data_IF_288258865305
#
_entry.id   IF_288258865305
#
_cell.length_a   1.000
_cell.length_b   1.000
_cell.length_c   1.000
_cell.angle_alpha   90.00
_cell.angle_beta   90.00
_cell.angle_gamma   90.00
#
_symmetry.space_group_name_H-M   'P 1'
#
loop_
_entity.id
_entity.type
_entity.pdbx_description
1 polymer ?
#
# COMPACT_ATOMS: atom_id res chain seq x y z
N UNK A 1 -25.82 7.78 8.66
CA UNK A 1 -25.67 7.51 7.77
C UNK A 1 -25.47 6.14 8.32
N UNK A 2 -26.18 4.90 6.84
CA UNK A 2 -26.33 3.44 7.92
C UNK A 2 -25.00 2.99 8.16
N UNK A 3 -25.11 1.72 8.92
CA UNK A 3 -23.60 0.85 9.26
C UNK A 3 -23.22 0.27 7.91
N UNK A 4 -23.44 0.03 7.34
CA UNK A 4 -23.01 -0.83 6.60
C UNK A 4 -22.06 0.52 5.72
N UNK A 5 -22.74 1.85 5.08
CA UNK A 5 -22.04 2.78 4.51
C UNK A 5 -20.89 3.61 5.92
N UNK A 6 -20.98 2.79 6.96
CA UNK A 6 -20.00 3.38 7.89
C UNK A 6 -18.59 2.72 7.98
N UNK A 7 -19.22 0.83 8.14
CA UNK A 7 -18.28 0.36 7.99
C UNK A 7 -17.16 0.17 6.78
N UNK A 8 -17.83 0.49 5.25
CA UNK A 8 -16.92 0.87 4.31
C UNK A 8 -15.89 2.07 4.54
N UNK A 9 -16.83 2.94 4.55
CA UNK A 9 -16.31 4.63 4.81
C UNK A 9 -14.55 4.21 5.90
N UNK A 10 -14.62 3.65 7.41
CA UNK A 10 -13.91 3.23 8.70
C UNK A 10 -12.59 1.86 7.56
N UNK A 11 -13.47 1.06 7.16
CA UNK A 11 -12.39 -0.12 6.25
C UNK A 11 -11.18 0.68 4.77
N UNK A 12 -12.45 1.84 4.14
CA UNK A 12 -11.55 2.45 3.28
C UNK A 12 -10.25 3.40 3.95
N UNK A 13 -10.60 4.22 4.87
CA UNK A 13 -9.75 4.89 5.72
C UNK A 13 -8.33 4.11 6.31
N UNK A 14 -8.81 2.65 6.69
CA UNK A 14 -7.76 2.09 7.53
C UNK A 14 -7.50 0.71 6.30
N UNK A 15 -7.16 1.42 4.72
CA UNK A 15 -7.19 0.21 4.09
C UNK A 15 -5.40 -0.43 4.22
N UNK A 16 -4.35 0.78 4.85
CA UNK A 16 -3.21 0.14 4.92
C UNK A 16 -3.01 -0.62 6.12
N UNK A 17 -3.81 -1.28 7.03
CA UNK A 17 -3.62 -1.88 7.93
C UNK A 17 -3.15 -2.93 7.59
N UNK A 18 -2.35 -3.94 8.33
CA UNK A 18 -1.49 -5.61 8.56
C UNK A 18 -3.07 -6.30 8.56
N UNK A 19 -2.87 -7.81 8.01
CA UNK A 19 -4.00 -9.15 7.98
C UNK A 19 -4.88 -8.94 9.74
N UNK A 20 -3.82 -8.84 10.54
CA UNK A 20 -4.38 -8.97 11.87
C UNK A 20 -4.61 -7.92 12.50
N UNK A 21 -4.67 -6.31 11.83
CA UNK A 21 -4.66 -5.47 12.47
C UNK A 21 -6.46 -5.13 11.90
N UNK A 22 -6.59 -5.55 10.66
CA UNK A 22 -7.61 -5.85 9.96
C UNK A 22 -8.57 -6.94 10.36
N UNK A 23 -8.79 -8.00 11.12
CA UNK A 23 -9.30 -8.87 11.76
C UNK A 23 -9.68 -8.08 12.61
N UNK A 24 -8.95 -7.48 13.59
CA UNK A 24 -9.07 -6.89 15.12
C UNK A 24 -10.12 -5.76 14.82
N UNK A 25 -10.32 -4.89 13.85
CA UNK A 25 -10.74 -3.63 12.94
C UNK A 25 -12.05 -4.48 12.63
N UNK A 26 -11.89 -5.47 11.84
CA UNK A 26 -13.50 -6.42 11.52
C UNK A 26 -14.50 -6.55 12.90
N UNK A 27 -13.90 -6.99 13.81
CA UNK A 27 -13.95 -8.16 15.10
C UNK A 27 -14.91 -6.56 16.04
N UNK A 28 -14.38 -5.19 15.65
CA UNK A 28 -14.25 -4.00 16.80
C UNK A 28 -15.93 -3.42 15.59
N UNK A 29 -15.73 -3.33 14.84
CA UNK A 29 -16.66 -2.41 13.83
C UNK A 29 -18.34 -3.67 13.99
N UNK A 30 -18.02 -4.81 14.04
CA UNK A 30 -19.01 -6.26 14.19
C UNK A 30 -19.83 -5.93 15.55
N UNK A 31 -18.79 -5.37 16.37
CA UNK A 31 -19.62 -5.41 18.08
C UNK A 31 -20.02 -4.13 18.39
N UNK A 32 -19.81 -3.24 17.72
CA UNK A 32 -20.56 -1.84 17.89
C UNK A 32 -22.13 -2.08 17.75
N UNK A 33 -22.71 -1.76 18.75
CA UNK A 33 -24.13 -1.89 19.03
C UNK A 33 -24.40 -0.24 19.46
N UNK A 34 -25.67 -0.47 18.99
CA UNK A 34 -26.74 0.95 19.11
C UNK A 34 -26.24 1.74 20.69
N UNK A 35 -25.91 0.68 21.64
CA UNK A 35 -25.58 1.29 23.04
C UNK A 35 -24.25 1.92 22.94
N UNK A 36 -23.18 2.02 21.98
CA UNK A 36 -22.35 2.03 21.83
C UNK A 36 -22.50 3.99 21.63
N UNK A 37 -21.98 4.97 21.94
CA UNK A 37 -22.05 6.80 21.77
C UNK A 37 -21.42 6.53 20.17
N UNK A 38 -21.23 5.62 19.60
CA UNK A 38 -20.58 6.02 18.13
C UNK A 38 -21.39 6.66 17.11
N UNK A 39 -20.85 8.10 17.08
CA UNK A 39 -20.98 9.06 15.65
C UNK A 39 -20.77 8.00 14.59
N UNK A 40 -22.28 7.34 13.57
CA UNK A 40 -21.89 6.94 12.57
C UNK A 40 -21.75 8.00 11.48
N UNK A 41 -22.17 9.57 12.10
CA UNK A 41 -21.78 10.54 10.86
C UNK A 41 -20.40 10.78 10.79
N UNK A 42 -19.86 10.20 11.54
CA UNK A 42 -18.10 10.62 11.66
C UNK A 42 -16.91 9.42 11.43
N UNK A 43 -16.91 8.81 10.55
CA UNK A 43 -16.34 7.85 10.44
C UNK A 43 -14.48 8.11 10.45
N UNK A 44 -14.38 8.91 10.10
CA UNK A 44 -12.88 9.36 10.09
C UNK A 44 -12.49 9.91 11.60
N UNK A 45 -13.24 10.53 12.15
CA UNK A 45 -13.09 10.64 14.15
C UNK A 45 -13.27 9.27 14.40
N UNK A 46 -13.83 8.51 14.28
CA UNK A 46 -13.55 6.63 14.82
C UNK A 46 -11.93 5.87 14.62
N UNK A 47 -11.93 6.00 13.11
CA UNK A 47 -10.91 5.59 12.35
C UNK A 47 -9.28 5.57 13.18
N UNK A 48 -9.31 7.14 13.73
CA UNK A 48 -8.48 8.24 14.01
C UNK A 48 -8.45 7.64 15.60
N UNK A 49 -9.69 7.82 16.12
CA UNK A 49 -9.56 7.09 17.75
C UNK A 49 -8.93 5.92 17.84
N UNK A 50 -9.50 4.76 16.72
CA UNK A 50 -9.14 3.27 16.76
C UNK A 50 -7.25 3.08 16.63
N UNK A 51 -6.82 4.21 15.82
CA UNK A 51 -5.64 4.07 15.48
C UNK A 51 -4.69 4.42 16.91
N UNK A 52 -4.90 5.52 17.01
CA UNK A 52 -4.54 5.85 18.15
C UNK A 52 -4.41 5.18 19.60
N UNK A 53 -5.26 4.56 19.55
CA UNK A 53 -6.26 3.55 21.03
C UNK A 53 -5.01 2.14 21.19
N UNK A 54 -5.23 1.76 19.46
CA UNK A 54 -5.34 -0.30 18.80
C UNK A 54 -3.56 -0.41 18.23
N UNK A 55 -3.35 0.62 17.34
CA UNK A 55 -2.03 0.46 16.35
C UNK A 55 -0.96 1.29 16.74
N UNK A 56 -0.98 2.70 17.67
CA UNK A 56 0.04 3.63 17.57
C UNK A 56 0.60 3.84 19.41
N UNK A 57 -0.22 3.41 19.98
CA UNK A 57 -0.03 3.27 21.52
C UNK A 57 1.13 3.01 21.97
N UNK A 58 1.66 4.56 22.19
CA UNK A 58 2.65 5.33 22.82
C UNK A 58 4.43 4.68 22.79
N UNK A 59 4.24 4.89 20.88
CA UNK A 59 5.74 4.89 21.02
C UNK A 59 6.29 6.32 20.67
N UNK A 60 7.10 6.63 21.86
CA UNK A 60 7.59 7.70 21.51
C UNK A 60 8.88 7.97 20.28
N UNK A 61 8.32 8.40 19.18
CA UNK A 61 8.80 8.93 17.56
C UNK A 61 10.26 10.00 17.69
N UNK A 62 10.91 9.49 17.89
CA UNK A 62 11.90 11.06 17.43
C UNK A 62 11.73 11.79 16.14
N UNK A 63 11.85 13.23 16.34
CA UNK A 63 11.31 14.04 15.37
C UNK A 63 12.53 13.08 13.84
N UNK A 64 13.51 12.83 13.92
CA UNK A 64 14.52 12.73 12.99
C UNK A 64 14.45 11.67 12.22
N UNK A 65 13.31 10.76 12.87
CA UNK A 65 13.03 9.60 11.69
C UNK A 65 12.02 9.85 10.82
N UNK A 66 11.17 11.16 10.69
CA UNK A 66 10.20 11.64 9.97
C UNK A 66 10.94 11.68 8.12
N UNK A 67 12.13 12.58 8.74
CA UNK A 67 12.88 13.10 7.37
C UNK A 67 13.24 11.98 6.56
N UNK A 68 14.28 11.00 7.63
CA UNK A 68 14.74 9.89 7.22
C UNK A 68 13.73 8.64 6.38
N UNK A 69 12.43 8.67 7.05
CA UNK A 69 11.44 7.66 6.19
C UNK A 69 10.89 8.76 5.11
N UNK A 70 10.78 9.69 4.94
CA UNK A 70 10.49 10.52 3.71
C UNK A 70 11.47 10.60 2.38
N UNK A 71 12.91 10.59 2.73
CA UNK A 71 14.21 10.23 1.99
C UNK A 71 14.03 8.79 1.39
N UNK A 72 14.13 7.88 2.24
CA UNK A 72 13.84 6.60 2.48
C UNK A 72 12.49 5.94 1.21
N UNK A 73 11.23 6.44 1.35
CA UNK A 73 10.64 6.84 0.81
C UNK A 73 10.19 7.36 -0.71
N UNK A 74 10.87 8.53 -0.87
CA UNK A 74 11.46 8.92 -2.29
C UNK A 74 11.93 7.85 -2.85
N UNK A 75 12.96 7.17 -2.47
CA UNK A 75 14.27 6.32 -2.85
C UNK A 75 13.35 5.09 -3.72
N UNK A 76 12.64 4.49 -2.70
CA UNK A 76 12.08 3.22 -2.69
C UNK A 76 10.92 3.50 -4.06
N UNK A 77 9.81 4.50 -3.99
CA UNK A 77 9.11 4.46 -5.12
C UNK A 77 9.89 5.03 -6.39
N UNK A 78 11.06 5.49 -6.37
CA UNK A 78 11.74 5.69 -7.52
C UNK A 78 11.93 4.44 -8.18
N UNK A 79 12.91 3.53 -7.17
CA UNK A 79 13.41 2.19 -7.33
C UNK A 79 12.33 1.49 -8.08
N UNK A 80 10.90 1.23 -7.50
CA UNK A 80 9.71 0.37 -7.81
C UNK A 80 8.93 0.88 -9.02
N UNK A 81 9.04 2.17 -9.42
CA UNK A 81 8.53 2.83 -10.50
C UNK A 81 9.73 2.36 -12.32
N UNK A 82 11.07 2.02 -11.25
CA UNK A 82 12.17 1.68 -12.32
C UNK A 82 12.11 0.49 -12.81
N UNK A 83 11.89 -0.31 -11.67
CA UNK A 83 11.06 -1.59 -11.74
C UNK A 83 10.25 -1.73 -12.71
N UNK A 84 9.40 -1.15 -12.75
CA UNK A 84 7.81 -1.41 -13.57
C UNK A 84 7.90 -0.80 -14.57
N UNK A 85 8.77 -0.03 -15.01
CA UNK A 85 9.04 0.64 -16.41
C UNK A 85 10.08 -0.04 -17.33
N UNK A 86 11.00 -1.06 -16.17
CA UNK A 86 12.15 -1.76 -16.83
C UNK A 86 11.40 -2.75 -17.20
N UNK A 87 10.23 -3.70 -16.72
CA UNK A 87 9.07 -4.89 -17.12
C UNK A 87 8.42 -3.79 -18.26
N UNK A 88 8.46 -2.66 -18.62
CA UNK A 88 7.14 -2.51 -19.69
C UNK A 88 8.14 -2.38 -20.59
N UNK A 89 9.03 -1.90 -20.94
CA UNK A 89 10.40 -1.06 -21.97
C UNK A 89 10.70 -2.95 -22.21
N UNK A 90 11.15 -3.47 -21.27
CA UNK A 90 11.79 -5.02 -21.85
C UNK A 90 10.79 -6.01 -22.84
N UNK A 91 9.17 -6.12 -22.15
CA UNK A 91 7.79 -6.60 -22.92
C UNK A 91 7.69 -5.83 -24.16
N UNK A 92 7.71 -4.43 -23.95
CA UNK A 92 7.36 -4.24 -25.71
C UNK A 92 8.79 -4.08 -26.94
N UNK A 93 9.86 -4.30 -25.83
CA UNK A 93 10.97 -4.51 -26.77
C UNK A 93 10.73 -6.01 -27.36
N UNK A 94 10.11 -6.90 -26.32
CA UNK A 94 10.41 -7.96 -27.07
C UNK A 94 9.32 -8.40 -27.95
N UNK A 95 8.05 -7.47 -27.93
CA UNK A 95 7.21 -7.65 -29.41
C UNK A 95 7.76 -6.61 -30.40
N UNK A 96 8.29 -6.03 -29.98
CA UNK A 96 9.02 -5.40 -31.38
C UNK A 96 9.95 -6.15 -32.09
N UNK A 97 10.56 -7.32 -31.20
CA UNK A 97 11.56 -7.92 -32.26
C UNK A 97 10.57 -8.89 -33.25
N UNK A 98 9.34 -9.48 -32.96
CA UNK A 98 8.38 -10.14 -33.49
C UNK A 98 8.14 -9.12 -34.81
N UNK A 99 8.28 -8.05 -34.87
CA UNK A 99 8.03 -7.06 -36.22
C UNK A 99 9.37 -6.98 -37.19
N UNK A 100 10.49 -6.69 -36.54
CA UNK A 100 11.83 -5.94 -36.43
C UNK A 100 12.70 -6.92 -35.93
N UNK A 101 13.46 -7.96 -36.00
CA UNK A 101 14.25 -9.05 -35.60
C UNK A 101 15.39 -7.59 -36.03
N UNK A 102 16.12 -6.98 -34.80
CA UNK A 102 17.44 -6.82 -35.58
C UNK A 102 18.63 -7.40 -34.65
N UNK A 103 18.84 -8.03 -34.17
CA UNK A 103 18.99 -9.34 -33.51
C UNK A 103 18.91 -10.57 -33.69
N UNK A 104 19.69 -11.77 -33.97
CA UNK A 104 19.43 -13.56 -34.02
C UNK A 104 19.86 -13.76 -32.75
N UNK A 105 18.07 -13.15 -31.88
CA UNK A 105 17.77 -13.95 -30.61
C UNK A 105 16.81 -15.12 -30.93
N UNK A 106 17.46 -16.79 -30.22
CA UNK A 106 15.97 -17.45 -30.48
C UNK A 106 14.68 -16.97 -29.83
N UNK A 107 14.29 -17.28 -30.99
CA UNK A 107 12.59 -16.76 -30.69
C UNK A 107 12.07 -17.34 -29.22
N UNK A 108 12.81 -18.48 -28.88
CA UNK A 108 11.99 -19.01 -27.60
C UNK A 108 12.57 -18.06 -26.35
N UNK A 109 13.44 -17.69 -26.19
CA UNK A 109 14.36 -16.55 -25.84
C UNK A 109 13.61 -15.09 -25.45
N UNK A 110 12.70 -14.88 -26.41
CA UNK A 110 12.18 -13.46 -26.32
C UNK A 110 10.94 -13.87 -25.91
N UNK A 111 10.17 -14.83 -25.92
CA UNK A 111 9.06 -15.54 -25.20
C UNK A 111 8.99 -15.37 -23.96
N UNK A 112 10.04 -16.13 -23.55
CA UNK A 112 10.60 -16.37 -21.93
C UNK A 112 10.70 -14.76 -21.15
N UNK A 113 11.44 -13.85 -22.10
CA UNK A 113 11.77 -12.68 -21.34
C UNK A 113 10.50 -11.72 -21.31
N UNK A 114 9.11 -11.95 -22.51
CA UNK A 114 8.36 -11.24 -22.39
C UNK A 114 7.52 -11.87 -21.28
N UNK A 115 7.53 -12.92 -20.61
CA UNK A 115 6.62 -13.08 -19.88
C UNK A 115 7.51 -13.19 -18.30
N UNK A 116 8.43 -13.09 -18.44
CA UNK A 116 9.73 -13.01 -17.02
C UNK A 116 9.10 -11.17 -17.08
N UNK A 117 9.01 -10.33 -17.92
CA UNK A 117 8.43 -9.15 -17.89
C UNK A 117 7.52 -8.50 -17.61
N UNK A 118 6.22 -9.48 -18.25
CA UNK A 118 5.09 -9.21 -17.47
C UNK A 118 5.15 -9.82 -15.67
N UNK A 119 5.62 -10.66 -15.34
CA UNK A 119 5.86 -10.97 -13.72
C UNK A 119 5.96 -9.96 -13.36
N UNK A 120 7.05 -9.77 -13.81
CA UNK A 120 8.30 -8.59 -13.02
C UNK A 120 7.20 -7.22 -13.02
N UNK A 121 6.63 -6.77 -13.95
CA UNK A 121 5.56 -5.76 -13.69
C UNK A 121 4.26 -6.20 -12.57
N UNK A 122 3.60 -7.44 -12.80
CA UNK A 122 2.78 -8.08 -11.66
C UNK A 122 3.22 -7.66 -10.16
N UNK A 123 4.81 -8.04 -9.99
CA UNK A 123 5.59 -8.40 -8.50
C UNK A 123 5.41 -6.70 -8.51
N UNK A 124 5.68 -5.67 -9.08
CA UNK A 124 6.02 -4.61 -8.95
C UNK A 124 4.74 -3.77 -8.23
N UNK A 125 4.15 -3.85 -9.06
CA UNK A 125 2.44 -3.49 -8.69
C UNK A 125 2.72 -3.71 -7.28
N UNK A 126 2.58 -5.07 -7.19
CA UNK A 126 2.45 -5.91 -5.50
C UNK A 126 3.16 -5.39 -4.93
N UNK A 127 4.20 -4.93 -4.98
CA UNK A 127 5.60 -4.77 -3.73
C UNK A 127 5.01 -2.81 -3.62
N UNK A 128 4.76 -2.07 -4.75
CA UNK A 128 4.19 -0.82 -4.32
C UNK A 128 3.25 -0.47 -3.44
N UNK A 129 1.66 -1.29 -3.70
CA UNK A 129 0.65 -1.30 -2.66
C UNK A 129 1.25 -1.97 -0.76
N UNK A 130 2.02 -2.71 -0.77
CA UNK A 130 2.76 -2.97 0.43
C UNK A 130 3.98 -1.96 0.67
N UNK A 131 4.54 -1.40 0.13
CA UNK A 131 5.13 -0.70 0.01
C UNK A 131 4.77 0.98 0.46
N UNK A 132 3.68 1.19 0.37
CA UNK A 132 2.20 2.48 0.17
C UNK A 132 2.23 1.96 1.56
N UNK A 133 1.80 0.51 2.06
CA UNK A 133 1.06 0.36 2.87
C UNK A 133 1.63 0.98 4.41
N UNK A 134 2.89 0.17 3.92
CA UNK A 134 3.64 0.47 5.08
C UNK A 134 4.20 2.07 5.89
N UNK A 135 4.43 2.45 4.44
CA UNK A 135 4.74 4.17 4.49
C UNK A 135 3.44 4.98 4.71
N UNK A 136 2.51 4.39 4.51
CA UNK A 136 1.06 5.32 4.76
C UNK A 136 1.11 5.09 6.55
N UNK A 137 0.93 4.11 7.15
CA UNK A 137 1.13 3.49 8.77
C UNK A 137 2.31 4.75 9.23
N UNK A 138 3.63 3.96 8.89
CA UNK A 138 4.73 5.44 9.49
C UNK A 138 4.37 6.77 9.37
N UNK A 139 3.82 7.30 8.46
CA UNK A 139 3.69 8.69 8.32
C UNK A 139 2.62 8.88 9.54
N UNK A 140 1.54 8.09 9.81
CA UNK A 140 0.27 8.48 10.75
C UNK A 140 1.03 8.11 11.90
N UNK A 141 1.80 6.97 12.26
CA UNK A 141 2.19 7.35 13.41
C UNK A 141 3.17 7.76 13.78
N UNK A 142 4.20 8.83 13.02
CA UNK A 142 4.50 10.11 13.54
C UNK A 142 3.60 10.91 13.13
N UNK A 143 2.62 11.66 12.65
CA UNK A 143 1.47 12.00 13.12
C UNK A 143 0.78 12.03 14.05
N UNK A 144 0.37 10.93 15.14
CA UNK A 144 -0.07 10.42 15.82
C UNK A 144 0.53 11.04 17.44
N UNK A 145 2.43 10.58 17.44
CA UNK A 145 3.05 10.86 17.84
C UNK A 145 3.86 11.92 17.75
N UNK A 146 3.91 12.89 17.32
CA UNK A 146 4.84 13.97 17.70
C UNK A 146 4.68 14.92 17.89
N UNK A 147 3.56 15.09 19.17
CA UNK A 147 3.41 16.13 20.26
C UNK A 147 4.00 15.86 21.68
#
# INVERSE_FOLDING_TARGET
>A
MNKASFDKKVKKQLWFLNKKEKQALDQRLSSITDKDNVNFNKPITFANTYLRENVFRSKETKSYSIFVTLVVMMFAYVALLGLFLFGLITSLSGVQFFVNPKVDLSTTVVILTIIGAILLMLVSIYLIKITTSYFTKKLLEHKFNGH
#
